data_IF_721373820545
#
_entry.id   IF_721373820545
#
_cell.length_a   1.000
_cell.length_b   1.000
_cell.length_c   1.000
_cell.angle_alpha   90.00
_cell.angle_beta   90.00
_cell.angle_gamma   90.00
#
_symmetry.space_group_name_H-M   'P 1'
#
loop_
_entity.id
_entity.type
_entity.pdbx_description
1 polymer ?
#
# COMPACT_ATOMS: atom_id res chain seq x y z
N UNK A 1 -2.29 14.12 2.57
CA UNK A 1 -2.11 13.88 0.84
C UNK A 1 -0.78 13.66 0.38
N UNK A 2 -1.04 12.23 -1.15
CA UNK A 2 -0.06 12.27 -1.70
C UNK A 2 -0.08 12.28 -3.08
N UNK A 3 0.71 12.58 -4.16
CA UNK A 3 0.57 12.82 -5.44
C UNK A 3 1.46 11.74 -6.17
N UNK A 4 0.82 11.45 -6.91
CA UNK A 4 1.71 10.42 -8.21
C UNK A 4 1.96 11.29 -9.02
N UNK A 5 3.68 10.97 -8.75
CA UNK A 5 4.14 12.15 -10.20
C UNK A 5 4.61 11.04 -11.18
N UNK A 6 5.32 9.68 -10.72
CA UNK A 6 5.07 9.04 -12.22
C UNK A 6 4.40 7.21 -12.06
N UNK A 7 4.11 7.06 -12.65
CA UNK A 7 3.14 5.38 -12.53
C UNK A 7 3.91 4.56 -12.70
N UNK A 8 3.30 3.56 -11.89
CA UNK A 8 4.30 2.01 -12.10
C UNK A 8 3.75 1.25 -13.06
N UNK A 9 4.02 0.29 -13.30
CA UNK A 9 3.12 -1.13 -14.33
C UNK A 9 1.87 -0.98 -14.16
N UNK A 10 1.29 -1.67 -12.88
CA UNK A 10 -0.13 -1.76 -12.41
C UNK A 10 0.15 -1.02 -10.96
N UNK A 11 -0.61 -0.32 -10.17
CA UNK A 11 -0.48 0.52 -9.46
C UNK A 11 -2.03 0.96 -8.92
N UNK A 12 -2.87 -0.37 -7.44
CA UNK A 12 -4.00 0.42 -7.17
C UNK A 12 -4.36 0.30 -5.74
N UNK A 13 -5.30 1.22 -5.47
CA UNK A 13 -5.64 1.10 -4.47
C UNK A 13 -6.43 -0.51 -3.58
N UNK A 14 -6.15 -0.97 -2.83
CA UNK A 14 -6.75 -2.43 -2.13
C UNK A 14 -6.86 -2.37 -1.01
N UNK A 15 -7.87 -2.74 -0.44
CA UNK A 15 -8.33 -2.94 1.40
C UNK A 15 -8.25 -4.60 1.28
N UNK A 16 -9.23 -5.33 1.90
CA UNK A 16 -9.41 -6.22 2.47
C UNK A 16 -10.67 -6.88 1.50
N UNK A 17 -11.22 -6.10 0.55
CA UNK A 17 -12.26 -6.33 -0.69
C UNK A 17 -13.65 -6.36 -0.23
N UNK A 18 -14.51 -6.04 -0.88
CA UNK A 18 -16.10 -5.79 -0.93
C UNK A 18 -16.72 -7.25 -1.04
N UNK A 19 -17.25 -8.09 0.58
CA UNK A 19 -17.58 -8.83 0.48
C UNK A 19 -19.35 -8.87 0.23
N UNK A 20 -19.60 -10.00 0.18
CA UNK A 20 -21.27 -9.89 0.10
C UNK A 20 -22.16 -9.79 -1.39
N UNK A 21 -21.11 -9.47 -2.06
CA UNK A 21 -21.92 -8.91 -3.49
C UNK A 21 -21.56 -9.64 -4.39
N UNK A 22 -21.17 -11.07 -4.42
CA UNK A 22 -20.44 -12.17 -5.46
C UNK A 22 -22.26 -12.55 -6.62
N UNK A 23 -23.44 -12.44 -5.44
CA UNK A 23 -24.74 -12.38 -6.16
C UNK A 23 -24.92 -11.85 -7.28
N UNK A 24 -24.20 -10.55 -7.27
CA UNK A 24 -24.39 -9.48 -8.04
C UNK A 24 -23.75 -9.81 -9.12
N UNK A 25 -22.60 -10.37 -9.45
CA UNK A 25 -21.57 -10.60 -10.28
C UNK A 25 -20.73 -8.98 -9.62
N UNK A 26 -20.70 -8.71 -8.65
CA UNK A 26 -19.52 -8.10 -8.33
C UNK A 26 -18.55 -8.85 -7.73
N UNK A 27 -17.06 -8.67 -7.91
CA UNK A 27 -15.74 -8.83 -7.23
C UNK A 27 -15.50 -8.49 -5.91
N UNK A 28 -15.24 -9.56 -5.53
CA UNK A 28 -14.47 -8.94 -3.90
C UNK A 28 -13.55 -8.39 -4.06
N UNK A 29 -12.57 -8.21 -4.60
CA UNK A 29 -11.00 -7.51 -5.55
C UNK A 29 -10.52 -7.97 -4.11
N UNK A 30 -10.02 -7.08 -3.34
CA UNK A 30 -8.89 -6.28 -2.40
C UNK A 30 -7.28 -6.55 -2.76
N UNK A 31 -6.52 -6.81 -1.94
CA UNK A 31 -5.20 -6.60 -2.12
C UNK A 31 -4.97 -8.50 -2.08
N UNK A 32 -4.45 -8.97 -2.92
CA UNK A 32 -4.31 -10.23 -3.45
C UNK A 32 -3.18 -11.16 -2.19
N UNK A 33 -2.04 -10.40 -1.83
CA UNK A 33 -1.08 -10.77 -0.52
C UNK A 33 -1.88 -10.46 0.40
N UNK A 34 -3.02 -10.51 1.46
CA UNK A 34 -3.89 -9.96 2.38
C UNK A 34 -3.23 -10.08 3.85
N UNK A 35 -1.92 -11.02 4.20
CA UNK A 35 -1.19 -11.25 4.82
C UNK A 35 -0.37 -9.84 5.22
N UNK A 36 0.49 -9.73 3.74
CA UNK A 36 1.01 -8.40 3.31
C UNK A 36 0.52 -7.32 3.56
N UNK A 37 -0.88 -6.73 3.70
CA UNK A 37 -1.67 -6.03 3.62
C UNK A 37 -1.82 -5.44 4.84
N UNK A 38 -2.02 -6.94 5.42
CA UNK A 38 -2.75 -6.43 7.43
C UNK A 38 -1.26 -6.12 7.96
N UNK A 39 0.01 -6.68 7.75
CA UNK A 39 1.19 -6.83 8.69
C UNK A 39 1.79 -4.97 8.29
N UNK A 40 1.39 -4.57 6.82
CA UNK A 40 1.63 -3.24 6.64
C UNK A 40 0.41 -2.03 7.77
N UNK A 41 -0.32 -2.51 7.56
CA UNK A 41 -1.88 -1.39 8.30
C UNK A 41 -1.08 -2.07 9.95
N UNK A 42 -0.98 -2.95 10.49
CA UNK A 42 -0.59 -3.74 11.72
C UNK A 42 0.61 -2.89 12.32
N UNK A 43 2.08 -2.57 11.38
CA UNK A 43 3.07 -2.07 11.94
C UNK A 43 2.63 -0.58 11.90
N UNK A 44 1.76 0.36 11.35
CA UNK A 44 1.08 1.42 11.11
C UNK A 44 0.18 1.75 12.21
N UNK A 45 -0.46 0.88 13.33
CA UNK A 45 -1.41 0.59 13.86
C UNK A 45 -2.80 1.58 13.10
N UNK A 46 -3.05 1.19 12.18
CA UNK A 46 -3.72 1.55 11.41
C UNK A 46 -5.00 0.03 11.48
N UNK A 47 -6.34 0.39 11.24
CA UNK A 47 -7.63 -0.52 10.86
C UNK A 47 -7.08 -2.14 9.97
N UNK A 48 -7.24 -2.63 10.74
CA UNK A 48 -6.80 -4.09 9.15
C UNK A 48 -7.92 -4.13 8.07
N UNK A 49 -8.79 -3.63 8.48
CA UNK A 49 -9.72 -2.75 6.89
C UNK A 49 -9.32 -1.15 6.17
N UNK A 50 -7.85 -0.80 6.35
CA UNK A 50 -7.44 0.36 6.04
C UNK A 50 -6.44 -0.05 4.43
N UNK A 51 -7.29 0.79 3.34
CA UNK A 51 -6.90 0.46 2.22
C UNK A 51 -5.58 1.29 1.60
N UNK A 52 -4.85 0.30 1.54
CA UNK A 52 -3.42 0.37 1.02
C UNK A 52 -2.90 1.18 -0.52
N UNK A 53 -1.42 0.80 -0.80
CA UNK A 53 -1.40 1.07 -2.21
C UNK A 53 -0.71 -0.49 -2.92
N UNK A 54 -1.12 -0.84 -3.60
CA UNK A 54 -0.96 -2.02 -3.92
C UNK A 54 0.06 -1.97 -5.46
N UNK A 55 1.48 -1.77 -5.37
CA UNK A 55 2.08 -2.25 -6.93
C UNK A 55 2.43 -3.34 -7.43
N UNK A 56 2.43 -3.24 -8.74
CA UNK A 56 2.84 -5.30 -9.43
C UNK A 56 3.85 -4.43 -10.51
N UNK A 57 4.67 -5.50 -9.99
CA UNK A 57 6.16 -5.42 -10.65
C UNK A 57 7.18 -4.07 -10.74
N UNK A 58 6.41 -3.32 -10.61
CA UNK A 58 6.80 -1.71 -10.79
C UNK A 58 6.20 -0.74 -10.65
N UNK A 59 6.45 -0.32 -8.90
CA UNK A 59 5.77 0.48 -8.45
C UNK A 59 6.04 2.35 -8.62
N UNK A 60 5.06 3.29 -8.60
CA UNK A 60 5.27 4.26 -8.84
C UNK A 60 6.32 5.13 -8.55
N UNK A 61 6.42 6.54 -8.41
CA UNK A 61 7.32 7.85 -7.70
C UNK A 61 6.07 8.36 -7.28
N UNK A 62 5.35 8.88 -6.18
CA UNK A 62 4.75 9.47 -5.40
C UNK A 62 5.72 10.54 -4.27
N UNK A 63 5.15 11.52 -4.59
CA UNK A 63 5.00 13.17 -3.46
C UNK A 63 4.36 13.09 -2.08
N UNK A 64 4.83 13.51 -0.80
CA UNK A 64 4.09 13.61 0.06
C UNK A 64 3.98 14.73 0.26
N UNK A 65 2.45 14.89 0.88
CA UNK A 65 2.28 16.62 0.85
C UNK A 65 1.58 16.75 2.41
N UNK A 66 2.06 15.56 3.33
CA UNK A 66 2.08 15.82 4.82
C UNK A 66 2.76 15.22 5.51
N UNK A 67 3.11 15.06 6.93
CA UNK A 67 3.98 14.20 7.25
C UNK A 67 2.72 13.21 8.16
N UNK A 68 3.94 11.89 7.32
CA UNK A 68 3.25 10.41 7.72
C UNK A 68 4.21 9.80 8.50
N UNK A 69 3.62 8.36 8.55
CA UNK A 69 5.03 7.27 9.05
C UNK A 69 4.08 6.38 7.62
N UNK A 70 5.12 5.57 7.10
CA UNK A 70 4.78 4.41 5.83
C UNK A 70 5.47 3.50 5.88
N UNK A 71 5.24 2.25 5.93
CA UNK A 71 5.48 0.96 5.46
C UNK A 71 5.36 -0.12 4.69
N UNK A 72 6.37 -0.70 4.21
CA UNK A 72 6.37 -1.46 3.20
C UNK A 72 6.25 -3.04 3.54
N UNK A 73 5.40 -3.97 2.56
CA UNK A 73 5.53 -4.73 2.43
C UNK A 73 5.46 -5.69 1.38
N UNK A 74 5.49 -7.24 1.15
CA UNK A 74 5.54 -7.97 0.02
C UNK A 74 6.94 -7.85 -0.69
N UNK A 75 7.23 -7.90 -2.11
CA UNK A 75 7.86 -8.24 -3.00
C UNK A 75 8.97 -7.18 -2.95
N UNK A 76 10.14 -6.97 -2.79
CA UNK A 76 11.18 -6.23 -2.94
C UNK A 76 11.48 -4.94 -4.48
N UNK A 77 10.93 -4.01 -3.77
CA UNK A 77 11.17 -3.07 -5.26
C UNK A 77 12.18 -2.27 -5.43
N UNK A 78 13.30 -2.41 -4.10
CA UNK A 78 14.46 -1.14 -4.04
C UNK A 78 13.28 0.36 -3.72
N UNK A 79 12.67 0.32 -2.79
CA UNK A 79 12.06 1.33 -2.49
C UNK A 79 13.40 2.74 -1.86
N UNK A 80 13.11 3.61 -2.62
CA UNK A 80 14.29 4.98 -2.40
C UNK A 80 13.16 6.38 -1.69
N UNK A 81 13.52 6.62 -0.52
CA UNK A 81 12.60 8.04 0.05
C UNK A 81 13.32 8.76 -0.12
N UNK A 82 13.85 10.27 -1.25
CA UNK A 82 14.88 11.29 -0.97
C UNK A 82 15.93 9.90 -1.73
N UNK A 83 16.29 9.25 -2.29
CA UNK A 83 17.44 8.32 -2.53
C UNK A 83 17.81 7.59 -1.45
N UNK A 84 17.50 7.56 -0.16
CA UNK A 84 17.66 6.21 0.47
C UNK A 84 16.84 5.44 0.57
N UNK A 85 17.85 4.00 0.10
CA UNK A 85 16.88 2.92 0.17
C UNK A 85 16.11 2.43 1.58
N UNK A 86 14.72 2.07 1.71
CA UNK A 86 14.66 1.65 2.28
C UNK A 86 14.18 0.11 2.53
N UNK A 87 14.12 -0.59 3.88
CA UNK A 87 13.57 -2.03 3.90
C UNK A 87 12.31 -2.03 4.15
N UNK A 88 11.88 -3.44 3.64
CA UNK A 88 10.17 -3.74 3.83
C UNK A 88 9.95 -3.87 5.60
N UNK A 89 9.32 -4.34 6.20
CA UNK A 89 8.54 -4.39 7.00
C UNK A 89 9.05 -3.55 8.82
N UNK A 90 9.38 -2.34 8.34
CA UNK A 90 9.46 -1.39 9.15
C UNK A 90 8.78 -0.13 9.13
N UNK A 91 8.20 0.76 9.89
CA UNK A 91 7.69 1.91 9.53
C UNK A 91 9.48 3.28 9.61
N UNK A 92 8.58 3.88 8.32
CA UNK A 92 9.70 5.26 7.91
C UNK A 92 8.60 6.41 8.45
N UNK A 93 9.29 7.46 9.09
CA UNK A 93 8.84 8.53 9.12
C UNK A 93 9.14 8.92 7.75
N UNK A 94 7.88 10.14 7.34
CA UNK A 94 8.19 11.14 5.49
C UNK A 94 7.61 12.14 5.99
N UNK A 95 7.80 13.19 5.44
CA UNK A 95 7.62 14.64 5.47
C UNK A 95 7.15 15.33 4.45
N UNK A 96 6.40 16.45 4.92
CA UNK A 96 5.85 17.49 3.53
C UNK A 96 6.86 17.22 2.49
N UNK A 97 7.21 17.34 1.27
CA UNK A 97 7.83 17.90 0.06
C UNK A 97 9.04 15.96 -0.31
N UNK A 98 8.85 15.07 1.04
CA UNK A 98 9.72 13.85 0.48
C UNK A 98 8.76 12.94 -0.85
N UNK A 99 10.01 12.49 -1.11
CA UNK A 99 9.56 11.74 -2.69
C UNK A 99 9.90 10.24 -2.59
N UNK A 100 9.32 9.32 -2.91
CA UNK A 100 9.17 7.97 -2.46
C UNK A 100 8.98 7.26 -3.97
N UNK A 101 9.92 6.90 -4.72
CA UNK A 101 10.34 5.67 -5.49
C UNK A 101 10.16 4.56 -5.29
N UNK A 102 9.64 3.59 -6.41
CA UNK A 102 9.91 2.36 -6.32
C UNK A 102 10.60 1.99 -7.38
N UNK A 103 11.77 0.70 -7.60
CA UNK A 103 12.38 -0.04 -8.87
C UNK A 103 11.46 -0.83 -9.16
N UNK A 104 11.90 -1.84 -10.18
CA UNK A 104 11.58 -3.21 -10.06
C UNK A 104 11.68 -4.40 -9.78
N UNK A 105 10.81 -5.27 -9.29
CA UNK A 105 11.08 -6.31 -8.27
C UNK A 105 11.70 -6.92 -8.43
N UNK A 106 12.80 -7.34 -7.39
CA UNK A 106 14.18 -8.32 -7.54
C UNK A 106 13.19 -9.51 -6.93
N UNK A 107 12.61 -9.74 -6.32
CA UNK A 107 11.63 -10.80 -5.63
C UNK A 107 10.48 -10.63 -5.12
N UNK A 108 9.04 -11.72 -5.82
CA UNK A 108 8.39 -11.07 -5.33
C UNK A 108 7.56 -10.56 -6.84
N UNK A 109 6.09 -10.55 -6.45
CA UNK A 109 5.37 -9.67 -7.61
C UNK A 109 4.79 -8.51 -7.32
N UNK A 110 4.59 -8.07 -5.61
CA UNK A 110 3.34 -7.41 -5.18
C UNK A 110 4.20 -6.62 -4.33
N UNK A 111 4.46 -5.06 -3.82
CA UNK A 111 4.29 -4.18 -2.90
C UNK A 111 3.36 -3.72 -2.47
N UNK A 112 2.93 -3.77 -0.86
CA UNK A 112 1.79 -3.10 -0.48
C UNK A 112 2.86 -1.69 0.27
N UNK A 113 2.44 -0.68 0.27
CA UNK A 113 2.71 0.69 0.52
C UNK A 113 1.22 1.21 1.89
N UNK A 114 1.55 0.98 3.13
CA UNK A 114 0.56 1.40 3.81
C UNK A 114 0.95 2.62 4.64
N UNK A 115 -0.08 3.66 4.72
CA UNK A 115 0.53 5.45 5.08
C UNK A 115 -0.61 5.04 6.48
N UNK A 116 0.04 5.82 7.51
CA UNK A 116 -0.57 6.08 8.71
C UNK A 116 -2.02 6.87 8.64
N UNK A 117 -3.03 6.62 9.76
CA UNK A 117 -3.99 6.79 8.99
C UNK A 117 -5.10 6.46 7.77
N UNK A 118 -4.08 5.96 7.03
CA UNK A 118 -4.91 4.84 5.47
C UNK A 118 -5.09 5.95 4.27
N UNK A 119 -5.36 5.47 3.44
CA UNK A 119 -6.03 5.67 2.34
C UNK A 119 -7.49 6.12 2.39
N UNK A 120 -7.99 7.22 1.95
CA UNK A 120 -9.40 8.04 1.95
C UNK A 120 -9.75 8.07 0.86
N UNK A 121 -9.93 7.34 0.04
CA UNK A 121 -10.62 7.08 -1.23
C UNK A 121 -12.39 7.25 -1.49
N UNK A 122 -12.80 7.17 -2.35
CA UNK A 122 -14.32 6.90 -2.34
C UNK A 122 -14.23 5.20 -1.81
N UNK A 123 -15.57 4.81 -0.94
CA UNK A 123 -15.87 3.99 -0.75
C UNK A 123 -16.96 3.20 -1.54
N UNK A 124 -16.89 2.06 -2.31
CA UNK A 124 -17.70 1.30 -3.27
C UNK A 124 -17.84 -0.07 -2.79
N UNK A 125 -19.79 -0.12 -1.87
CA UNK A 125 -20.01 -1.52 -1.57
C UNK A 125 -19.16 -1.82 -0.09
N UNK A 126 -18.47 -0.98 0.48
CA UNK A 126 -17.95 -1.22 1.92
C UNK A 126 -16.52 -0.93 1.64
N UNK A 127 -15.85 -1.13 0.28
CA UNK A 127 -14.58 -1.17 0.14
C UNK A 127 -14.05 -0.32 -0.91
N UNK A 128 -12.77 -0.05 -0.14
CA UNK A 128 -12.08 1.17 -1.23
C UNK A 128 -11.30 0.47 -2.42
N UNK A 129 -11.43 -1.07 -2.39
CA UNK A 129 -10.25 -1.43 -3.65
C UNK A 129 -10.79 -1.38 -4.85
N UNK A 130 -9.99 -0.72 -6.10
CA UNK A 130 -10.15 -0.18 -6.94
C UNK A 130 -10.59 -1.27 -7.92
N UNK A 131 -11.37 -1.47 -9.08
CA UNK A 131 -11.64 -2.56 -9.47
C UNK A 131 -12.62 -1.89 -10.95
N UNK A 132 -12.08 -2.20 -11.91
CA UNK A 132 -12.99 -1.97 -13.43
C UNK A 132 -14.15 -2.30 -13.58
N UNK A 133 -14.91 -1.34 -13.52
CA UNK A 133 -16.42 -0.78 -13.94
C UNK A 133 -17.36 -0.98 -12.62
N UNK A 134 -16.57 -1.23 -11.39
CA UNK A 134 -16.82 -1.34 -9.92
C UNK A 134 -16.63 0.23 -9.44
N UNK A 135 -15.54 1.02 -9.77
CA UNK A 135 -15.15 2.06 -8.76
C UNK A 135 -14.94 2.90 -10.00
N UNK A 136 -15.01 4.72 -9.77
CA UNK A 136 -14.71 5.42 -10.64
C UNK A 136 -13.45 5.29 -10.91
N UNK A 137 -12.05 4.69 -10.70
CA UNK A 137 -11.03 4.71 -10.94
C UNK A 137 -10.51 2.88 -10.83
N UNK A 138 -9.55 2.71 -11.90
CA UNK A 138 -9.78 0.98 -11.55
C UNK A 138 -7.89 0.94 -11.56
N UNK A 139 -7.54 1.74 -11.56
CA UNK A 139 -6.03 2.64 -11.63
C UNK A 139 -5.67 3.45 -10.82
N UNK A 140 -4.20 3.79 -10.83
CA UNK A 140 -3.78 4.93 -10.43
C UNK A 140 -3.00 5.36 -11.32
N UNK A 141 -3.43 6.89 -12.03
CA UNK A 141 -2.80 7.54 -13.24
C UNK A 141 -1.76 8.95 -12.54
N UNK A 142 -1.41 8.97 -13.30
CA UNK A 142 -0.09 10.58 -12.91
C UNK A 142 -1.08 11.85 -12.65
N UNK A 143 -0.04 12.37 -11.80
CA UNK A 143 -1.39 13.94 -11.33
C UNK A 143 -2.21 13.26 -10.63
N UNK A 144 -2.82 12.18 -10.22
CA UNK A 144 -3.61 11.93 -9.25
C UNK A 144 -3.15 12.49 -7.68
N UNK A 145 -3.63 12.95 -6.83
CA UNK A 145 -3.84 13.42 -5.93
C UNK A 145 -4.51 12.45 -4.72
N UNK A 146 -4.29 11.69 -3.98
CA UNK A 146 -5.25 10.11 -3.22
C UNK A 146 -5.20 11.04 -1.53
N UNK A 147 -6.02 11.35 -0.90
CA UNK A 147 -6.43 11.86 0.66
C UNK A 147 -5.67 10.54 1.31
N UNK A 148 -5.20 10.96 2.54
CA UNK A 148 -4.73 10.29 3.31
C UNK A 148 -5.20 10.84 4.92
N UNK A 149 -5.70 9.40 6.26
CA UNK A 149 -6.43 9.97 7.12
C UNK A 149 -5.23 10.61 7.88
N UNK A 150 -6.04 10.75 8.76
CA UNK A 150 -5.11 11.79 10.40
C UNK A 150 -4.51 10.16 10.99
N UNK A 151 -3.82 10.90 11.46
CA UNK A 151 -3.35 9.88 12.43
C UNK A 151 -2.39 10.41 13.35
N UNK A 152 -2.08 10.18 14.86
CA UNK A 152 -1.21 10.28 15.93
C UNK A 152 -0.63 9.47 16.04
N UNK A 153 -0.15 8.22 15.34
CA UNK A 153 0.59 7.14 15.34
C UNK A 153 1.86 7.36 15.35
N UNK A 154 3.13 6.83 16.56
CA UNK A 154 4.33 7.32 16.22
C UNK A 154 4.88 5.94 16.83
N UNK A 155 5.85 5.39 15.89
CA UNK A 155 6.49 3.99 15.98
C UNK A 155 6.88 3.68 17.53
N UNK A 156 6.69 2.67 18.40
CA UNK A 156 7.75 2.41 19.72
C UNK A 156 8.97 2.68 18.88
N UNK A 157 10.58 2.35 19.65
CA UNK A 157 11.93 2.05 19.50
C UNK A 157 12.03 0.81 18.69
N UNK A 158 12.58 0.63 17.82
CA UNK A 158 12.48 -1.11 17.14
C UNK A 158 11.65 -1.42 16.45
N UNK A 159 10.46 -0.69 16.38
CA UNK A 159 9.36 -1.51 15.22
C UNK A 159 9.56 -1.83 14.13
N UNK A 160 9.48 -3.78 13.96
CA UNK A 160 9.55 -4.13 12.85
C UNK A 160 9.13 -5.62 12.96
N UNK A 161 8.92 -6.23 11.89
CA UNK A 161 8.67 -7.48 11.49
C UNK A 161 10.23 -8.59 11.37
N UNK A 162 10.28 -9.31 11.73
CA UNK A 162 11.74 -9.94 11.53
C UNK A 162 11.62 -10.64 10.18
N UNK A 163 12.66 -10.67 9.50
CA UNK A 163 12.30 -11.11 8.47
C UNK A 163 11.77 -12.58 8.35
N UNK A 164 12.54 -13.48 9.37
CA UNK A 164 12.51 -14.80 9.44
C UNK A 164 11.08 -15.36 9.63
N UNK A 165 10.28 -14.79 9.91
CA UNK A 165 8.72 -15.25 10.13
C UNK A 165 7.95 -14.62 9.03
N UNK A 166 8.77 -14.01 7.63
CA UNK A 166 7.39 -14.24 6.67
C UNK A 166 8.85 -14.86 5.19
N UNK A 167 8.34 -16.46 5.64
CA UNK A 167 8.94 -17.40 4.64
C UNK A 167 7.84 -17.74 3.33
N UNK A 168 7.78 -16.72 2.43
CA UNK A 168 6.87 -17.26 0.96
C UNK A 168 7.71 -18.29 0.62
N UNK A 169 8.91 -19.06 0.61
CA UNK A 169 9.14 -20.00 0.15
C UNK A 169 8.52 -21.41 0.38
N UNK A 170 8.21 -21.64 1.28
CA UNK A 170 7.71 -22.69 1.85
C UNK A 170 6.24 -22.99 1.60
N UNK A 171 5.40 -22.50 1.49
CA UNK A 171 3.88 -22.46 0.41
C UNK A 171 3.99 -23.33 -0.52
N UNK A 172 4.01 -24.52 -0.87
CA UNK A 172 4.11 -25.58 -1.94
C UNK A 172 2.61 -25.63 -2.54
N UNK A 173 2.59 -25.09 -3.84
CA UNK A 173 0.81 -24.88 -4.16
C UNK A 173 0.49 -26.73 -4.25
#
# INVERSE_FOLDING_TARGET
MIEILQTGIHTSIQDIGRHHFKNFGVPVSGALDQSACLIANSLLNNSPKAAVLECCIKGPKLKFHDNFYICLTGAEMNPRLNDKILKNYKPYPVNNGDELAFGVAKSGCRTYLGISGGIKTEKVLGSRSQYQNITSLDRISKNIIIPIGKSNFKPAFGTRVKEQKINYANKKI
#
